data_IF_996308967796
#
_entry.id   IF_996308967796
#
_cell.length_a   1.000
_cell.length_b   1.000
_cell.length_c   1.000
_cell.angle_alpha   90.00
_cell.angle_beta   90.00
_cell.angle_gamma   90.00
#
_symmetry.space_group_name_H-M   'P 1'
#
loop_
_entity.id
_entity.type
_entity.pdbx_description
1 polymer ?
#
# COMPACT_ATOMS: atom_id res chain seq x y z
N UNK A 1 17.04 10.62 0.38
CA UNK A 1 16.35 11.06 0.04
C UNK A 1 15.38 9.96 -0.49
N UNK A 2 14.39 9.91 0.38
CA UNK A 2 13.02 9.07 0.25
C UNK A 2 12.61 9.14 -0.92
N UNK A 3 11.97 10.22 -1.03
CA UNK A 3 11.06 10.35 -2.69
C UNK A 3 11.70 9.82 -3.58
N UNK A 4 13.25 10.08 -3.75
CA UNK A 4 14.24 9.61 -5.27
C UNK A 4 13.86 8.03 -4.97
N UNK A 5 14.18 7.37 -3.84
CA UNK A 5 13.82 5.73 -4.05
C UNK A 5 12.40 6.01 -4.40
N UNK A 6 11.04 6.09 -4.24
CA UNK A 6 10.21 6.18 -4.59
C UNK A 6 10.03 6.11 -5.89
N UNK A 7 10.20 7.24 -6.40
CA UNK A 7 10.44 7.28 -7.57
C UNK A 7 11.15 6.20 -8.87
N UNK A 8 12.22 6.07 -8.54
CA UNK A 8 13.05 4.43 -8.93
C UNK A 8 12.55 2.81 -9.13
N UNK A 9 11.94 3.37 -7.65
CA UNK A 9 10.69 1.62 -7.63
C UNK A 9 9.89 1.78 -8.40
N UNK A 10 9.28 3.28 -9.07
CA UNK A 10 8.50 3.19 -10.00
C UNK A 10 8.71 2.46 -11.40
N UNK A 11 10.28 2.41 -11.57
CA UNK A 11 10.52 3.03 -13.33
C UNK A 11 11.09 1.68 -14.07
N UNK A 12 11.12 0.27 -12.88
CA UNK A 12 11.67 -1.27 -12.96
C UNK A 12 11.45 -2.23 -12.14
N UNK A 13 10.75 -3.51 -12.71
CA UNK A 13 10.83 -4.65 -11.47
C UNK A 13 12.31 -4.50 -11.52
N UNK A 14 12.63 -4.19 -10.34
CA UNK A 14 14.02 -3.85 -9.22
C UNK A 14 13.25 -4.84 -8.37
N UNK A 15 13.24 -6.43 -7.84
CA UNK A 15 12.90 -6.97 -6.83
C UNK A 15 12.99 -6.31 -5.45
N UNK A 16 12.03 -5.46 -5.29
CA UNK A 16 12.06 -4.45 -3.28
C UNK A 16 12.88 -5.68 -2.52
N UNK A 17 13.32 -5.61 -1.42
CA UNK A 17 13.88 -6.90 -1.06
C UNK A 17 12.60 -7.10 0.01
N UNK A 18 12.34 -8.49 -0.40
CA UNK A 18 11.18 -8.93 0.29
C UNK A 18 10.92 -8.53 2.22
N UNK A 19 11.91 -8.45 2.94
CA UNK A 19 12.32 -8.00 3.81
C UNK A 19 11.67 -6.53 4.02
N UNK A 20 12.04 -5.07 3.43
CA UNK A 20 11.58 -4.08 3.29
C UNK A 20 10.33 -3.80 2.84
N UNK A 21 9.68 -4.52 1.75
CA UNK A 21 8.25 -4.95 1.25
C UNK A 21 7.51 -5.50 2.50
N UNK A 22 7.82 -6.51 3.46
CA UNK A 22 7.08 -6.71 4.28
C UNK A 22 7.24 -6.32 5.43
N UNK A 23 7.58 -4.89 5.74
CA UNK A 23 8.10 -4.20 6.53
C UNK A 23 6.94 -3.05 6.37
N UNK A 24 7.08 -2.29 4.85
CA UNK A 24 6.38 -1.64 4.29
C UNK A 24 4.56 -2.22 4.41
N UNK A 25 4.61 -3.15 4.40
CA UNK A 25 3.23 -3.74 4.58
C UNK A 25 2.46 -3.83 5.94
N UNK A 26 3.70 -4.35 6.71
CA UNK A 26 3.27 -4.14 8.54
C UNK A 26 3.08 -3.08 8.70
N UNK A 27 3.63 -2.18 8.48
CA UNK A 27 3.17 -0.23 9.18
C UNK A 27 2.27 0.27 8.22
N UNK A 28 1.75 -0.63 6.88
CA UNK A 28 0.78 0.20 6.54
C UNK A 28 -1.13 -0.65 6.83
N UNK A 29 -0.44 -1.75 7.16
CA UNK A 29 -1.79 -2.32 8.37
C UNK A 29 -1.54 -1.79 9.79
N UNK A 30 -0.45 -1.90 10.31
CA UNK A 30 -0.72 -1.29 11.54
C UNK A 30 -1.34 0.44 11.38
N UNK A 31 -1.09 1.04 10.69
CA UNK A 31 -1.62 2.04 10.30
C UNK A 31 -3.02 2.51 10.14
N UNK A 32 -3.61 1.60 9.24
CA UNK A 32 -5.30 1.43 8.22
C UNK A 32 -5.82 1.43 9.88
N UNK A 33 -5.76 0.20 10.94
CA UNK A 33 -6.05 -0.15 11.82
C UNK A 33 -6.16 0.84 12.94
N UNK A 34 -5.14 1.98 13.12
CA UNK A 34 -4.90 2.71 14.46
C UNK A 34 -5.19 3.85 13.63
N UNK A 35 -4.80 4.62 12.97
CA UNK A 35 -5.12 6.30 12.31
C UNK A 35 -6.35 6.23 11.68
N UNK A 36 -7.28 6.81 12.10
CA UNK A 36 -8.55 6.24 11.69
C UNK A 36 -8.95 8.04 11.27
N UNK A 37 -7.85 8.89 11.49
CA UNK A 37 -8.05 9.61 10.18
C UNK A 37 -7.66 9.95 9.07
N UNK A 38 -6.25 8.76 8.46
CA UNK A 38 -5.95 8.97 7.36
C UNK A 38 -6.20 7.31 6.86
N UNK A 39 -7.17 6.68 7.73
CA UNK A 39 -7.49 4.93 7.21
C UNK A 39 -7.65 4.87 5.43
N UNK A 40 -8.39 6.02 4.71
CA UNK A 40 -8.27 5.90 3.20
C UNK A 40 -7.03 5.29 2.81
N UNK A 41 -5.65 6.62 2.98
CA UNK A 41 -4.40 6.79 2.86
C UNK A 41 -3.65 5.37 2.72
N UNK A 42 -3.97 5.05 3.92
CA UNK A 42 -3.24 3.48 4.59
C UNK A 42 -3.92 2.28 3.84
N UNK A 43 -5.19 2.52 3.24
CA UNK A 43 -5.79 1.53 2.89
C UNK A 43 -5.07 1.81 0.82
N UNK A 44 -5.32 2.91 0.53
CA UNK A 44 -4.36 2.90 -1.26
C UNK A 44 -2.87 2.36 -0.84
N UNK A 45 -2.17 2.30 0.37
CA UNK A 45 -0.51 2.04 0.57
C UNK A 45 -0.62 0.63 0.67
N UNK A 46 -1.80 0.03 1.19
CA UNK A 46 -1.74 -1.84 0.96
C UNK A 46 -2.37 -2.16 -0.28
N UNK A 47 -3.24 -1.86 -1.02
CA UNK A 47 -3.74 -1.84 -2.30
C UNK A 47 -2.55 -1.87 -3.08
N UNK A 48 -1.53 -0.57 -3.29
CA UNK A 48 -0.16 -0.62 -3.85
C UNK A 48 1.09 -1.22 -3.36
N UNK A 49 1.09 -2.12 -2.87
CA UNK A 49 2.50 -2.92 -1.81
C UNK A 49 1.62 -4.15 -2.43
N UNK A 50 0.54 -4.75 -2.67
CA UNK A 50 0.29 -6.47 -2.65
C UNK A 50 -0.18 -6.92 -3.97
N UNK A 51 -0.06 -5.20 -4.86
CA UNK A 51 -0.39 -5.09 -6.08
C UNK A 51 -1.86 -5.07 -6.84
N UNK A 52 -2.98 -5.33 -6.24
CA UNK A 52 -4.37 -5.21 -6.52
C UNK A 52 -5.04 -4.57 -7.70
N UNK A 53 -5.42 -5.30 -8.58
CA UNK A 53 -5.56 -4.76 -9.81
C UNK A 53 -7.32 -3.94 -9.89
N UNK A 54 -7.42 -3.33 -10.63
CA UNK A 54 -8.69 -2.27 -10.83
C UNK A 54 -9.90 -2.78 -10.12
N UNK A 55 -10.21 -4.30 -10.65
CA UNK A 55 -11.88 -5.35 -10.11
C UNK A 55 -11.48 -5.69 -8.43
N UNK A 56 -10.54 -5.86 -7.67
CA UNK A 56 -9.99 -5.99 -6.75
C UNK A 56 -10.33 -4.83 -5.87
N UNK A 57 -9.65 -3.75 -6.47
CA UNK A 57 -10.03 -2.31 -5.57
C UNK A 57 -11.63 -1.88 -5.45
N UNK A 58 -11.96 -2.04 -6.55
CA UNK A 58 -13.10 -2.16 -6.49
C UNK A 58 -14.34 -2.21 -5.85
N UNK A 59 -13.62 -3.93 -5.26
CA UNK A 59 -14.45 -4.91 -4.53
C UNK A 59 -14.29 -4.20 -2.64
N UNK A 60 -13.09 -3.57 -2.43
CA UNK A 60 -12.57 -3.31 -0.96
C UNK A 60 -13.52 -2.22 -1.08
N UNK A 61 -13.55 -1.18 -2.37
CA UNK A 61 -14.22 0.23 -1.87
C UNK A 61 -15.99 -0.11 -1.64
N UNK A 62 -16.03 -1.17 -2.24
CA UNK A 62 -17.43 -1.21 -1.71
C UNK A 62 -17.90 -2.12 -0.37
N UNK A 63 -16.99 -2.72 -0.14
CA UNK A 63 -16.60 -3.55 1.30
C UNK A 63 -17.06 -2.46 2.36
N UNK A 64 -15.86 -0.92 1.95
CA UNK A 64 -15.80 -0.35 3.25
C UNK A 64 -16.63 0.92 3.27
N UNK A 65 -18.11 0.79 2.02
CA UNK A 65 -18.68 1.93 2.04
C UNK A 65 -20.05 1.79 2.73
N UNK A 66 -20.33 0.78 3.25
CA UNK A 66 -21.61 0.05 3.83
C UNK A 66 -21.41 0.39 5.17
#
# INVERSE_FOLDING_TARGET
AMYRRIVEARSGRSDMDPEITLQFLKSAIYYFLTDKENHQGHLNAIESILGYNESERLNIERSFKK
#
